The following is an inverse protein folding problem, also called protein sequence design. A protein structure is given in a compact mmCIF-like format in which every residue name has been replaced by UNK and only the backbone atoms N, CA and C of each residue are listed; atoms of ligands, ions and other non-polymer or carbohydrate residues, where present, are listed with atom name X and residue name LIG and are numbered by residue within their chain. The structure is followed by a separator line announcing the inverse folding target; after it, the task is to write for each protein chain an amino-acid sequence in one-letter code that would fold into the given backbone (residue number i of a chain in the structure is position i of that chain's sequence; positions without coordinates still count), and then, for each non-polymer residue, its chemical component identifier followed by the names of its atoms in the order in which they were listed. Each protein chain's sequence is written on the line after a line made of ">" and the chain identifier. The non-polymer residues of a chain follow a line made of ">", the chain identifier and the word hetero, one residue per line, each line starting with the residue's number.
data_IF_493486179566
#
_entry.id   IF_493486179566
#
_cell.length_a   1.000
_cell.length_b   1.000
_cell.length_c   1.000
_cell.angle_alpha   90.00
_cell.angle_beta   90.00
_cell.angle_gamma   90.00
#
_symmetry.space_group_name_H-M   'P 1'
#
loop_
_entity.id
_entity.type
_entity.pdbx_description
1 polymer ?
#
# COMPACT_ATOMS: atom_id res chain seq x y z
N UNK A 1 -2.28 -22.46 27.66
CA UNK A 1 -1.86 -21.18 27.97
C UNK A 1 -0.48 -20.99 27.62
N UNK A 2 -0.19 -21.22 26.11
CA UNK A 2 1.28 -21.55 25.38
C UNK A 2 1.39 -19.94 24.93
N UNK A 3 1.80 -18.98 25.79
CA UNK A 3 2.13 -17.67 25.49
C UNK A 3 2.64 -18.16 23.75
N UNK A 4 2.01 -17.52 22.71
CA UNK A 4 2.77 -17.60 21.22
C UNK A 4 4.00 -16.84 21.20
N UNK A 5 5.32 -17.12 21.56
CA UNK A 5 6.75 -16.70 21.79
C UNK A 5 7.55 -16.56 20.24
N UNK A 6 6.40 -16.60 19.17
CA UNK A 6 7.16 -15.95 17.96
C UNK A 6 7.63 -14.08 18.13
N UNK A 7 8.24 -14.05 18.99
CA UNK A 7 8.64 -12.85 19.93
C UNK A 7 9.86 -12.04 19.19
N UNK A 8 9.93 -11.05 17.97
CA UNK A 8 10.98 -10.96 17.64
C UNK A 8 12.02 -11.52 16.80
N UNK A 9 12.78 -13.02 17.93
CA UNK A 9 13.46 -13.72 17.23
C UNK A 9 13.65 -14.86 16.12
N UNK A 10 12.28 -14.62 15.41
CA UNK A 10 12.02 -14.73 14.04
C UNK A 10 12.65 -13.69 13.02
N UNK A 11 12.89 -12.38 13.55
CA UNK A 11 13.45 -11.85 12.82
C UNK A 11 15.44 -11.32 13.27
N UNK A 12 15.54 -11.73 13.72
CA UNK A 12 17.34 -12.30 14.34
C UNK A 12 17.90 -12.07 12.97
N UNK A 13 17.01 -13.02 12.06
CA UNK A 13 18.02 -13.51 11.42
C UNK A 13 17.23 -12.98 9.40
N UNK A 14 16.62 -11.95 9.88
CA UNK A 14 15.99 -10.91 8.98
C UNK A 14 16.62 -10.94 7.99
N UNK A 15 17.89 -10.10 7.83
CA UNK A 15 18.88 -10.23 6.51
C UNK A 15 19.07 -11.21 5.84
N UNK A 16 19.40 -12.60 6.65
CA UNK A 16 19.72 -13.91 5.36
C UNK A 16 18.36 -14.32 5.23
N UNK A 17 17.37 -13.49 5.58
CA UNK A 17 16.23 -14.41 4.58
C UNK A 17 15.77 -13.22 3.83
N UNK A 18 16.00 -12.00 3.89
CA UNK A 18 16.46 -11.17 2.87
C UNK A 18 17.23 -11.34 1.51
N UNK A 19 18.32 -12.00 1.81
CA UNK A 19 19.34 -12.22 1.33
C UNK A 19 18.75 -13.34 0.29
N UNK A 20 18.05 -14.55 0.79
CA UNK A 20 17.46 -15.77 -0.09
C UNK A 20 16.09 -15.31 -0.85
N UNK A 21 15.63 -14.08 -0.78
CA UNK A 21 14.75 -14.26 -1.72
C UNK A 21 14.29 -13.85 -2.89
N UNK A 22 15.75 -13.95 -3.97
CA UNK A 22 16.09 -14.26 -4.97
C UNK A 22 15.71 -15.17 -5.39
N UNK A 23 15.97 -16.39 -4.55
CA UNK A 23 15.35 -17.69 -5.24
C UNK A 23 13.78 -17.86 -4.95
N UNK A 24 13.85 -18.27 -6.31
CA UNK A 24 12.41 -17.93 -6.35
C UNK A 24 10.84 -18.85 -5.02
N UNK A 25 11.69 -20.42 -5.56
CA UNK A 25 10.80 -20.81 -4.59
C UNK A 25 10.61 -20.52 -2.83
N UNK A 26 11.91 -19.99 -2.76
CA UNK A 26 11.78 -19.36 -1.30
C UNK A 26 11.01 -18.27 -0.75
N UNK A 27 11.30 -17.66 -2.73
CA UNK A 27 10.32 -15.98 -1.99
C UNK A 27 8.79 -16.70 -2.06
N UNK A 28 8.39 -17.68 -2.82
CA UNK A 28 7.16 -18.25 -2.96
C UNK A 28 6.52 -18.56 -1.70
N UNK A 29 7.53 -19.49 -1.04
CA UNK A 29 7.27 -19.98 0.72
C UNK A 29 6.99 -19.57 1.26
N UNK A 30 8.12 -18.20 1.28
CA UNK A 30 7.72 -16.98 2.28
C UNK A 30 6.68 -15.74 2.10
N UNK A 31 6.18 -15.58 0.91
CA UNK A 31 5.04 -15.08 0.21
C UNK A 31 3.81 -15.81 1.08
N UNK A 32 3.91 -17.07 0.66
CA UNK A 32 2.90 -18.22 1.80
C UNK A 32 2.67 -17.71 3.36
N UNK A 33 3.54 -18.04 3.46
CA UNK A 33 4.20 -18.23 5.12
C UNK A 33 3.35 -16.50 5.68
N UNK A 34 3.66 -15.51 5.04
CA UNK A 34 3.72 -13.80 5.14
C UNK A 34 1.81 -13.65 5.32
N UNK A 35 1.26 -14.58 4.21
CA UNK A 35 -0.49 -14.64 3.76
C UNK A 35 -1.08 -14.71 4.95
N UNK A 36 -0.27 -15.88 5.67
CA UNK A 36 -0.77 -17.00 6.36
C UNK A 36 -0.89 -16.04 7.57
N UNK A 37 -0.04 -15.47 8.20
CA UNK A 37 1.14 -14.48 9.48
C UNK A 37 -0.18 -13.43 9.60
N UNK A 38 -0.27 -12.59 8.09
CA UNK A 38 -1.64 -11.70 8.55
C UNK A 38 -2.56 -12.07 8.44
N UNK A 39 -3.32 -13.29 8.18
CA UNK A 39 -4.42 -13.70 8.78
C UNK A 39 -4.35 -14.25 10.12
N UNK A 40 -3.40 -14.73 10.72
CA UNK A 40 -3.34 -15.75 11.69
C UNK A 40 -2.97 -14.41 12.88
N UNK A 41 -1.92 -13.86 12.97
CA UNK A 41 -1.50 -12.73 14.13
C UNK A 41 -2.33 -11.58 13.96
N UNK A 42 -3.39 -11.24 13.70
CA UNK A 42 -4.20 -10.30 13.69
C UNK A 42 -4.43 -9.72 14.55
N UNK A 43 -4.78 -10.92 16.43
CA UNK A 43 -4.65 -10.04 17.45
C UNK A 43 -3.32 -9.37 17.52
N UNK A 44 -2.24 -9.99 17.87
CA UNK A 44 -0.78 -9.49 17.66
C UNK A 44 -0.69 -8.22 17.07
N UNK A 45 -1.03 -7.69 15.62
CA UNK A 45 -0.91 -6.75 15.30
C UNK A 45 -1.90 -5.48 15.85
N UNK A 46 -2.79 -5.94 16.09
CA UNK A 46 -4.24 -5.10 17.11
C UNK A 46 -3.57 -4.62 18.53
N UNK A 47 -2.82 -5.24 19.00
CA UNK A 47 -2.34 -5.17 20.40
C UNK A 47 -0.89 -4.26 20.72
N UNK A 48 -0.35 -4.88 19.29
CA UNK A 48 0.87 -3.10 19.01
C UNK A 48 0.86 -3.06 17.63
N UNK A 49 1.14 -2.66 16.16
CA UNK A 49 1.42 -2.47 15.34
C UNK A 49 3.05 -2.72 14.89
N UNK A 50 3.55 -1.94 15.56
CA UNK A 50 5.01 -2.90 15.36
C UNK A 50 5.18 -4.11 15.47
N UNK A 51 4.33 -4.90 15.77
CA UNK A 51 4.77 -6.46 15.11
C UNK A 51 4.13 -6.52 13.91
N UNK A 52 3.84 -5.46 13.21
CA UNK A 52 3.16 -5.97 11.83
C UNK A 52 4.67 -5.73 11.14
N UNK A 53 5.39 -4.34 11.05
CA UNK A 53 6.02 -4.14 10.40
C UNK A 53 7.91 -5.07 10.51
N UNK A 54 8.17 -5.68 10.54
CA UNK A 54 8.62 -6.95 10.19
C UNK A 54 8.58 -7.70 9.04
N UNK A 55 7.07 -7.94 9.29
CA UNK A 55 6.58 -8.58 7.90
C UNK A 55 6.02 -7.78 6.85
N UNK A 56 6.26 -6.32 7.11
CA UNK A 56 5.81 -5.82 6.28
C UNK A 56 7.11 -5.27 5.01
N UNK A 57 8.25 -5.45 5.80
CA UNK A 57 9.37 -5.19 5.43
C UNK A 57 9.72 -6.37 4.83
N UNK A 58 9.47 -7.80 4.90
CA UNK A 58 9.81 -8.92 3.73
C UNK A 58 8.83 -8.78 2.67
N UNK A 59 7.74 -8.70 2.95
CA UNK A 59 6.40 -8.01 2.19
C UNK A 59 7.41 -7.41 1.05
N UNK A 60 7.89 -5.84 0.98
CA UNK A 60 8.59 -4.98 0.36
C UNK A 60 9.48 -5.55 -0.04
N UNK A 61 10.84 -6.10 -0.11
CA UNK A 61 11.94 -7.07 -0.01
C UNK A 61 11.23 -8.06 -1.73
N UNK A 62 9.88 -8.82 -0.85
CA UNK A 62 9.16 -9.97 -2.22
C UNK A 62 8.86 -8.80 -3.38
N UNK A 63 8.71 -7.56 -2.81
CA UNK A 63 7.99 -7.00 -3.92
C UNK A 63 9.39 -6.18 -5.12
N UNK A 64 10.42 -5.79 -4.40
CA UNK A 64 11.86 -5.83 -5.04
C UNK A 64 12.69 -6.26 -6.05
N UNK A 65 12.23 -7.72 -5.34
CA UNK A 65 13.53 -8.55 -5.94
C UNK A 65 12.30 -9.31 -6.77
N UNK A 66 11.07 -9.94 -6.42
CA UNK A 66 10.51 -10.84 -7.28
C UNK A 66 9.06 -10.30 -8.06
N UNK A 67 9.21 -9.18 -9.70
CA UNK A 67 8.30 -9.15 -10.26
C UNK A 67 7.31 -9.99 -10.56
N UNK A 68 7.36 -11.29 -10.91
CA UNK A 68 6.57 -12.03 -11.07
C UNK A 68 5.61 -12.67 -9.15
N UNK A 69 5.99 -11.46 -8.21
CA UNK A 69 4.77 -11.77 -7.76
C UNK A 69 4.00 -10.92 -6.91
N UNK A 70 4.05 -9.62 -8.47
CA UNK A 70 3.95 -8.41 -8.09
C UNK A 70 2.09 -8.04 -8.24
N UNK A 71 1.50 -8.82 -8.94
CA UNK A 71 -0.13 -9.04 -8.88
C UNK A 71 -0.57 -9.93 -7.76
N UNK A 72 -0.02 -11.04 -7.33
CA UNK A 72 -0.18 -11.85 -6.35
C UNK A 72 -0.53 -11.13 -5.08
N UNK A 73 0.61 -10.24 -4.75
CA UNK A 73 0.91 -9.37 -3.77
C UNK A 73 -0.14 -7.97 -3.87
N UNK A 74 -0.84 -7.19 -4.99
CA UNK A 74 -1.34 -6.71 -5.37
C UNK A 74 -2.50 -7.15 -4.74
N UNK A 75 -3.19 -7.88 -5.01
CA UNK A 75 -4.52 -9.33 -4.67
C UNK A 75 -4.35 -9.32 -3.28
N UNK A 76 -3.26 -9.93 -2.64
CA UNK A 76 -2.92 -9.85 -1.05
C UNK A 76 -3.51 -8.95 -0.26
N UNK A 77 -2.91 -7.84 -0.57
CA UNK A 77 -2.75 -6.50 0.07
C UNK A 77 -4.18 -5.84 0.09
N UNK A 78 -4.84 -6.25 -1.43
CA UNK A 78 -5.94 -5.68 -1.50
C UNK A 78 -7.16 -5.98 -0.83
N UNK A 79 -7.34 -7.74 -0.58
CA UNK A 79 -8.02 -8.59 0.53
C UNK A 79 -7.94 -8.16 1.73
N UNK A 80 -6.44 -7.76 2.70
CA UNK A 80 -6.59 -7.58 3.76
C UNK A 80 -7.35 -5.92 3.82
N UNK A 81 -7.08 -5.07 3.24
CA UNK A 81 -7.83 -3.54 2.54
C UNK A 81 -9.47 -3.70 2.97
N UNK A 82 -9.50 -4.45 2.28
CA UNK A 82 -11.23 -4.63 2.03
C UNK A 82 -11.85 -5.49 3.09
N UNK A 83 -11.15 -5.97 4.02
CA UNK A 83 -11.82 -6.68 5.35
C UNK A 83 -11.64 -5.64 6.03
N UNK A 84 -13.08 -5.89 6.85
CA UNK A 84 -12.79 -5.19 8.35
C UNK A 84 -12.26 -6.47 9.49
N UNK A 85 -12.07 -6.05 10.43
CA UNK A 85 -11.05 -6.98 11.60
C UNK A 85 -12.17 -6.58 12.86
N UNK A 86 -13.17 -7.73 13.19
CA UNK A 86 -13.70 -7.96 13.78
C UNK A 86 -13.27 -7.42 15.27
N UNK A 87 -13.22 -6.97 15.84
CA UNK A 87 -13.05 -6.59 17.59
C UNK A 87 -11.64 -5.20 17.33
N UNK A 88 -11.61 -5.08 16.46
CA UNK A 88 -10.34 -3.96 16.27
C UNK A 88 -10.82 -2.97 16.47
N UNK A 89 -10.24 -1.91 17.39
CA UNK A 89 -10.85 -0.60 17.60
C UNK A 89 -10.32 0.37 15.98
N UNK A 90 -11.15 1.32 16.37
CA UNK A 90 -11.30 2.39 14.64
C UNK A 90 -10.52 2.85 14.48
N UNK A 91 -9.38 3.32 15.40
CA UNK A 91 -8.21 4.00 15.32
C UNK A 91 -6.94 3.30 14.74
N UNK A 92 -7.28 2.24 15.63
CA UNK A 92 -6.28 1.09 15.05
C UNK A 92 -6.15 0.33 14.03
N UNK A 93 -7.94 0.35 13.56
CA UNK A 93 -8.21 -0.20 12.08
C UNK A 93 -7.60 0.59 11.39
N UNK A 94 -7.66 2.21 11.19
CA UNK A 94 -7.16 3.21 10.29
C UNK A 94 -5.85 3.08 10.07
N UNK A 95 -4.69 2.84 11.50
CA UNK A 95 -3.48 2.86 11.28
C UNK A 95 -3.20 1.37 10.75
N UNK A 96 -3.37 0.31 10.91
CA UNK A 96 -3.43 -1.19 10.34
C UNK A 96 -3.63 -0.82 8.70
N UNK A 97 -4.75 -0.34 8.50
CA UNK A 97 -5.07 0.28 6.67
C UNK A 97 -3.69 1.00 6.09
N UNK A 98 -3.48 1.99 6.92
CA UNK A 98 -2.36 3.08 6.29
C UNK A 98 -1.36 2.30 6.36
N UNK A 99 -0.90 0.96 7.06
CA UNK A 99 0.49 0.48 6.95
C UNK A 99 0.12 -0.21 6.03
N UNK A 100 -0.96 -1.12 5.69
CA UNK A 100 -1.13 -1.43 3.68
C UNK A 100 -1.25 -0.77 2.77
N UNK A 101 -1.60 0.28 3.06
CA UNK A 101 -1.42 1.84 1.78
C UNK A 101 0.02 1.73 1.96
N UNK A 102 0.83 1.95 2.70
CA UNK A 102 2.47 1.50 2.44
C UNK A 102 2.95 0.41 1.80
N UNK A 103 2.38 -0.59 1.81
CA UNK A 103 2.74 -1.71 0.70
C UNK A 103 2.48 -1.78 -0.57
N UNK A 104 1.52 -1.01 -0.52
CA UNK A 104 0.87 -0.21 -2.13
C UNK A 104 1.47 0.04 -2.58
N UNK A 105 2.03 1.51 -1.87
CA UNK A 105 2.82 2.56 -2.45
C UNK A 105 4.02 2.11 -2.66
N UNK A 106 4.24 1.14 -1.75
CA UNK A 106 6.18 0.28 -2.52
C UNK A 106 6.08 -0.35 -3.39
N UNK A 107 5.24 -1.60 -3.43
CA UNK A 107 4.56 -2.10 -4.68
C UNK A 107 4.45 -1.03 -6.26
N UNK A 108 4.22 -0.09 -5.85
CA UNK A 108 3.96 0.95 -7.16
C UNK A 108 5.54 1.63 -7.61
N UNK A 109 6.38 2.23 -6.10
CA UNK A 109 7.54 2.27 -6.73
C UNK A 109 8.73 0.99 -7.04
N UNK A 110 8.25 -0.12 -7.10
CA UNK A 110 8.83 -1.43 -7.59
C UNK A 110 8.43 -1.38 -9.25
N UNK A 111 7.43 -0.33 -10.12
CA UNK A 111 7.03 -0.33 -10.96
C UNK A 111 5.83 -1.05 -11.37
N UNK A 112 4.83 -1.88 -10.68
CA UNK A 112 3.37 -2.27 -10.54
C UNK A 112 2.35 -0.79 -10.65
N UNK A 113 2.58 -0.25 -11.12
CA UNK A 113 1.92 1.24 -11.18
C UNK A 113 1.01 1.16 -11.29
N UNK A 114 0.22 1.00 -12.65
CA UNK A 114 -1.37 1.20 -13.30
C UNK A 114 -2.24 0.65 -12.68
N UNK A 115 -2.15 -0.93 -12.41
CA UNK A 115 -2.67 -2.26 -11.33
C UNK A 115 -2.63 -1.54 -9.72
N UNK A 116 -2.04 -0.96 -9.23
CA UNK A 116 -2.11 -1.08 -7.94
C UNK A 116 -3.42 0.39 -8.27
N UNK A 117 -3.09 1.71 -8.78
CA UNK A 117 -3.81 2.93 -9.13
C UNK A 117 -5.14 1.97 -9.36
N UNK A 118 -5.49 1.42 -9.84
CA UNK A 118 -6.57 1.12 -10.62
C UNK A 118 -7.08 0.35 -9.68
N UNK A 119 -6.87 -0.46 -8.78
CA UNK A 119 -7.13 -1.00 -7.62
C UNK A 119 -7.58 -0.49 -6.87
N UNK A 120 -7.13 0.47 -6.22
CA UNK A 120 -7.43 1.50 -5.56
C UNK A 120 -9.00 2.50 -5.78
N UNK A 121 -8.63 2.62 -7.24
CA UNK A 121 -10.10 3.65 -7.40
C UNK A 121 -10.76 2.50 -7.53
N UNK A 122 -11.23 1.42 -8.01
CA UNK A 122 -12.17 0.54 -7.85
C UNK A 122 -12.32 0.11 -6.30
N UNK A 123 -11.32 -0.09 -5.73
CA UNK A 123 -11.54 -0.07 -4.02
C UNK A 123 -12.47 1.26 -3.32
N UNK A 124 -12.49 2.07 -3.33
CA UNK A 124 -12.78 3.31 -3.37
C UNK A 124 -14.12 3.57 -3.94
N UNK A 125 -14.26 3.43 -5.07
CA UNK A 125 -15.25 3.48 -5.86
C UNK A 125 -16.66 2.44 -5.40
N UNK A 126 -16.31 1.63 -4.88
CA UNK A 126 -17.23 0.46 -4.63
C UNK A 126 -17.02 0.18 -3.04
N UNK A 127 -17.07 1.42 -2.16
CA UNK A 127 -16.76 1.84 -0.92
C UNK A 127 -16.18 0.35 -0.30
N UNK A 128 -15.19 0.10 -0.24
CA UNK A 128 -14.89 -0.84 0.35
C UNK A 128 -13.16 -0.38 1.17
N UNK A 129 -12.92 1.11 0.54
CA UNK A 129 -12.69 1.90 1.55
C UNK A 129 -12.57 3.25 1.89
N UNK A 130 -12.39 3.49 2.73
CA UNK A 130 -13.08 4.95 3.44
C UNK A 130 -12.24 6.53 2.58
N UNK A 131 -12.63 7.47 2.30
CA UNK A 131 -12.19 8.48 1.81
C UNK A 131 -10.84 8.91 2.57
N UNK A 132 -10.71 8.32 3.87
CA UNK A 132 -9.79 8.54 4.64
C UNK A 132 -8.37 7.97 4.45
N UNK A 133 -8.73 6.70 3.81
CA UNK A 133 -7.56 5.62 3.30
C UNK A 133 -7.19 6.06 2.23
N UNK A 134 -8.01 6.18 0.96
CA UNK A 134 -7.89 6.98 0.12
C UNK A 134 -7.45 8.24 -0.19
N UNK A 135 -7.38 8.76 0.44
CA UNK A 135 -6.46 9.98 0.78
C UNK A 135 -5.32 10.04 1.05
N UNK A 136 -5.50 9.50 2.09
CA UNK A 136 -3.82 8.63 2.47
C UNK A 136 -2.86 8.14 1.23
N UNK A 137 -3.68 6.91 0.33
CA UNK A 137 -3.29 6.34 -0.65
C UNK A 137 -2.34 7.68 -1.95
N UNK A 138 -3.71 8.57 -2.12
CA UNK A 138 -3.21 9.35 -2.61
C UNK A 138 -1.95 10.85 -2.52
N UNK A 139 -1.53 11.32 -0.55
CA UNK A 139 -0.94 11.99 -0.62
C UNK A 139 0.12 11.24 -0.87
N UNK A 140 0.62 9.73 -0.10
CA UNK A 140 1.64 9.03 -0.51
C UNK A 140 2.58 8.74 -1.66
N UNK A 141 1.24 8.37 -2.45
CA UNK A 141 1.75 8.53 -4.04
C UNK A 141 2.22 9.86 -4.57
N UNK A 142 1.50 11.10 -4.15
CA UNK A 142 2.29 12.49 -4.82
C UNK A 142 3.56 12.53 -4.18
N UNK A 143 3.89 12.02 -2.93
CA UNK A 143 5.18 12.37 -2.37
C UNK A 143 6.36 11.61 -2.82
N UNK A 144 5.73 10.62 -3.74
CA UNK A 144 7.27 10.13 -4.28
C UNK A 144 6.93 10.49 -6.04
N UNK A 145 5.86 10.63 -6.48
CA UNK A 145 6.01 10.50 -7.92
C UNK A 145 6.36 11.85 -8.33
N UNK A 146 7.33 12.53 -8.91
CA UNK A 146 7.66 13.90 -9.71
C UNK A 146 7.64 13.67 -11.43
N UNK A 147 7.52 14.21 -11.99
CA UNK A 147 7.52 15.07 -13.51
C UNK A 147 8.65 14.29 -13.98
N UNK A 148 8.74 14.39 -15.41
CA UNK A 148 7.64 13.91 -16.24
C UNK A 148 6.71 12.82 -15.90
N UNK A 149 5.96 12.99 -15.86
CA UNK A 149 4.55 11.73 -16.01
C UNK A 149 3.92 11.68 -16.80
N UNK A 150 3.93 9.97 -17.05
CA UNK A 150 3.36 9.55 -18.11
C UNK A 150 1.79 9.74 -18.42
N UNK A 151 0.69 10.02 -19.43
CA UNK A 151 -0.33 10.37 -19.67
C UNK A 151 -1.10 9.46 -19.10
N UNK A 152 -1.02 7.82 -19.64
CA UNK A 152 -1.32 6.75 -18.70
C UNK A 152 -1.83 6.88 -17.38
N UNK A 153 -0.71 7.01 -16.08
CA UNK A 153 -0.01 7.31 -14.97
C UNK A 153 -1.05 8.24 -14.32
N UNK A 154 -0.93 9.57 -15.34
CA UNK A 154 -1.79 10.76 -15.22
C UNK A 154 -3.51 10.35 -15.12
N UNK A 155 -3.98 9.83 -16.26
CA UNK A 155 -5.16 9.60 -16.39
C UNK A 155 -5.76 8.38 -15.30
N UNK A 156 -4.88 7.40 -14.99
CA UNK A 156 -5.37 6.63 -14.15
C UNK A 156 -5.46 7.21 -12.59
N UNK A 157 -4.54 8.18 -12.11
CA UNK A 157 -4.69 8.96 -10.78
C UNK A 157 -5.30 9.65 -10.69
N UNK A 158 -5.74 10.67 -11.85
CA UNK A 158 -6.51 12.04 -11.75
C UNK A 158 -7.93 11.80 -10.99
N UNK A 159 -9.40 10.51 -11.48
CA UNK A 159 -10.44 10.45 -10.51
C UNK A 159 -10.13 10.21 -8.94
N UNK A 160 -8.77 9.90 -8.78
CA UNK A 160 -8.90 9.89 -7.18
C UNK A 160 -8.54 11.25 -6.52
N UNK A 161 -7.55 12.16 -7.20
CA UNK A 161 -6.95 13.35 -6.83
C UNK A 161 -8.12 14.31 -7.26
N UNK A 162 -8.38 14.30 -7.88
CA UNK A 162 -9.50 15.54 -8.22
C UNK A 162 -11.04 14.86 -7.84
N UNK A 163 -11.51 14.36 -6.56
CA UNK A 163 -12.82 13.82 -6.26
C UNK A 163 -12.71 14.88 -4.95
N UNK A 164 -13.89 15.54 -5.08
CA UNK A 164 -14.21 16.40 -3.90
C UNK A 164 -13.18 16.44 -2.65
N UNK A 165 -14.29 15.25 -1.88
CA UNK A 165 -13.65 14.31 -0.54
C UNK A 165 -12.16 14.16 -0.42
N UNK A 166 -11.58 13.92 -1.71
CA UNK A 166 -10.01 14.14 -1.40
C UNK A 166 -9.41 15.01 -1.56
N UNK A 167 -10.10 15.82 -2.35
CA UNK A 167 -8.93 17.20 -2.96
C UNK A 167 -9.10 18.19 -1.92
N UNK A 168 -10.31 18.33 -1.06
CA UNK A 168 -11.08 19.38 -0.13
C UNK A 168 -10.14 18.92 1.06
N UNK A 169 -9.82 17.53 1.51
CA UNK A 169 -9.15 17.63 2.63
C UNK A 169 -7.85 17.03 2.77
N UNK A 170 -7.32 17.35 1.41
CA UNK A 170 -5.85 17.68 1.34
C UNK A 170 -5.49 19.36 0.46
N UNK A 171 -6.62 19.92 0.39
CA UNK A 171 -6.23 21.19 0.34
C UNK A 171 -6.08 21.79 1.79
N UNK A 172 -6.64 21.49 2.74
CA UNK A 172 -6.74 22.01 4.40
C UNK A 172 -5.54 21.50 4.74
N UNK A 173 -5.01 21.00 4.41
CA UNK A 173 -3.36 20.48 4.94
C UNK A 173 -2.59 20.81 4.25
N UNK A 174 -0.97 20.12 5.09
CA UNK A 174 0.05 20.35 4.21
C UNK A 174 0.65 19.77 2.97
N UNK A 175 -0.51 19.30 2.23
CA UNK A 175 -0.19 18.50 1.56
C UNK A 175 -0.77 19.02 -0.22
N UNK A 176 -1.49 20.63 -0.02
CA UNK A 176 -1.99 21.09 -0.59
C UNK A 176 -0.95 21.60 -2.24
N UNK A 177 0.28 21.29 -1.97
CA UNK A 177 1.20 21.84 -2.37
C UNK A 177 1.06 20.61 -3.79
N UNK A 178 0.96 19.48 -3.55
CA UNK A 178 1.68 18.25 -4.31
C UNK A 178 0.73 18.15 -4.94
N UNK A 179 -0.78 18.34 -4.56
CA UNK A 179 -1.97 18.12 -5.51
C UNK A 179 -2.28 18.53 -6.60
N UNK A 180 -1.79 20.56 -6.00
CA UNK A 180 -1.93 21.80 -7.14
C UNK A 180 -0.84 21.70 -8.58
N UNK A 181 0.04 20.77 -8.14
CA UNK A 181 1.09 20.42 -8.80
C UNK A 181 1.06 19.46 -10.06
N UNK A 182 0.37 18.50 -9.14
CA UNK A 182 -0.16 17.49 -10.19
C UNK A 182 -1.29 17.76 -11.04
N UNK A 183 -2.43 18.27 -10.78
CA UNK A 183 -3.18 18.99 -11.08
C UNK A 183 -2.98 20.12 -12.80
N UNK A 184 -2.04 21.10 -11.46
CA UNK A 184 -1.58 22.08 -13.10
C UNK A 184 -0.79 21.42 -14.46
N UNK A 185 -0.18 20.43 -13.40
CA UNK A 185 0.77 19.52 -14.72
C UNK A 185 -0.06 18.86 -15.53
N UNK A 186 -1.29 17.86 -15.31
CA UNK A 186 -2.66 17.74 -15.78
C UNK A 186 -3.06 18.50 -17.16
N UNK A 187 -3.57 19.26 -16.62
CA UNK A 187 -4.07 20.23 -17.26
C UNK A 187 -3.15 20.82 -18.61
N UNK A 188 -1.92 21.05 -18.30
CA UNK A 188 -1.56 22.01 -19.24
C UNK A 188 -0.94 20.41 -20.69
N UNK A 189 -0.57 19.43 -19.88
CA UNK A 189 -0.34 18.20 -20.73
C UNK A 189 -1.62 17.65 -21.38
N UNK A 190 -2.64 17.77 -21.32
CA UNK A 190 -4.32 17.48 -21.59
C UNK A 190 -4.55 18.37 -22.84
N UNK A 191 -4.15 19.45 -22.63
CA UNK A 191 -3.96 20.67 -23.64
C UNK A 191 -3.14 20.64 -24.78
N UNK A 192 -2.13 20.24 -24.40
CA UNK A 192 -1.01 20.10 -25.56
C UNK A 192 -1.20 18.76 -26.49
N UNK A 193 -2.21 17.96 -25.74
CA UNK A 193 -2.22 16.73 -26.83
C UNK A 193 -3.43 16.67 -27.56
N UNK A 194 -4.12 17.90 -27.62
CA UNK A 194 -5.20 18.53 -28.45
C UNK A 194 -4.43 19.52 -29.56
#
# INVERSE_FOLDING_TARGET
>A
MSGSGISLRAFRDLPSLLGCLSCRPVAFGVFRFVRVAFRTKRVDFELNLDTMKPYCIVVNELAEVNEHLHSALLAFVTELLASSVEGMEDLSQLEYKRMLVGLLVHLLSCGHVLPVIRTMHRLFTRNRVDVSIARHFVTEVLKIAAPPYEMEFMTALHPLVAHPDISDGLRAGKDTEFVNEFLDYYEKEANEAH
#
